data_IF_159701146917
#
_entry.id   IF_159701146917
#
_cell.length_a   1.000
_cell.length_b   1.000
_cell.length_c   1.000
_cell.angle_alpha   90.00
_cell.angle_beta   90.00
_cell.angle_gamma   90.00
#
_symmetry.space_group_name_H-M   'P 1'
#
loop_
_entity.id
_entity.type
_entity.pdbx_description
1 polymer ?
2 polymer ?
3 polymer ?
#
loop_
_entity_poly.entity_id
_entity_poly.type
_entity_poly.pdbx_seq_one_letter_code
_entity_poly.pdbx_strand_id
2 'polydeoxyribonucleotide' '(DC)(DA)(DT)(DT)(DA)(DA)(DC)(DC)(DC)(DT)(DT)(DA)(DA)(DC)(DG)(DT)(DT)(DA)(DA)(DG)(DC)(DG)(DT)(DT)(DA)(DA)(DC)(DT)' ?
3 'polydeoxyribonucleotide' '(DA)(DG)(DT)(DT)(DA)(DA)(DC)(DG)(DC)(DT)(DT)(DA)(DA)(DC)(DG)(DT)(DT)(DA)(DA)(DG)(DG)(DG)(DT)(DT)(DA)(DA)(DT)(DG)' ?
#
# COMPACT_ATOMS: atom_id res chain seq x y z
N UNK A 6 12.36 -28.27 9.73
CA UNK A 6 13.77 -28.05 9.46
C UNK A 6 14.08 -28.16 7.98
N UNK A 7 14.29 -29.40 7.45
CA UNK A 7 14.77 -29.64 6.07
C UNK A 7 13.83 -29.09 5.01
N UNK A 8 14.35 -28.37 4.02
CA UNK A 8 13.49 -27.76 3.00
C UNK A 8 13.19 -28.72 1.85
N UNK A 9 11.95 -28.64 1.39
CA UNK A 9 11.42 -29.52 0.36
C UNK A 9 10.50 -28.67 -0.51
N UNK A 10 10.96 -28.34 -1.71
CA UNK A 10 10.19 -27.50 -2.60
C UNK A 10 8.86 -28.19 -2.93
N UNK A 11 7.75 -27.45 -3.03
CA UNK A 11 6.49 -28.11 -3.38
C UNK A 11 6.54 -28.74 -4.75
N UNK A 12 7.57 -28.45 -5.55
CA UNK A 12 7.71 -29.10 -6.83
C UNK A 12 7.93 -30.58 -6.66
N UNK A 13 9.04 -30.93 -5.98
CA UNK A 13 9.37 -32.26 -5.48
C UNK A 13 8.10 -33.03 -5.16
N UNK A 14 7.17 -32.41 -4.44
CA UNK A 14 5.90 -33.06 -4.10
C UNK A 14 5.07 -33.31 -5.35
N UNK A 15 4.80 -32.26 -6.12
CA UNK A 15 3.90 -32.41 -7.27
C UNK A 15 4.50 -33.37 -8.27
N UNK A 16 5.82 -33.37 -8.39
CA UNK A 16 6.49 -34.33 -9.23
C UNK A 16 6.43 -35.74 -8.68
N UNK A 17 7.13 -35.97 -7.57
CA UNK A 17 7.37 -37.31 -7.04
C UNK A 17 6.02 -38.01 -6.78
N UNK A 18 5.17 -37.43 -5.91
CA UNK A 18 3.95 -38.09 -5.47
C UNK A 18 2.69 -37.61 -6.18
N UNK A 19 2.81 -36.93 -7.31
CA UNK A 19 1.59 -36.52 -8.01
C UNK A 19 1.71 -36.74 -9.51
N UNK A 20 2.79 -36.23 -10.12
CA UNK A 20 2.95 -36.30 -11.56
C UNK A 20 3.62 -37.59 -12.03
N UNK A 21 4.44 -38.23 -11.17
CA UNK A 21 4.97 -39.55 -11.50
C UNK A 21 3.94 -40.62 -11.23
N UNK A 22 3.22 -40.48 -10.13
CA UNK A 22 2.18 -41.42 -9.81
C UNK A 22 1.12 -41.46 -10.89
N UNK A 23 0.41 -40.36 -11.12
CA UNK A 23 -0.51 -40.29 -12.25
C UNK A 23 0.32 -39.88 -13.45
N UNK A 24 0.41 -40.73 -14.46
CA UNK A 24 1.28 -40.37 -15.56
C UNK A 24 0.78 -39.11 -16.25
N UNK A 25 0.93 -37.96 -15.58
CA UNK A 25 0.76 -36.64 -16.20
C UNK A 25 2.13 -36.02 -16.34
N UNK A 26 2.36 -35.33 -17.48
CA UNK A 26 3.56 -34.55 -17.72
C UNK A 26 3.30 -33.09 -17.45
N UNK A 27 4.34 -32.30 -17.18
CA UNK A 27 4.12 -30.88 -16.84
C UNK A 27 3.25 -30.12 -17.83
N UNK A 28 3.61 -30.14 -19.13
CA UNK A 28 2.86 -29.44 -20.17
C UNK A 28 1.46 -30.00 -20.34
N UNK A 29 1.21 -31.22 -19.86
CA UNK A 29 -0.17 -31.68 -19.78
C UNK A 29 -0.88 -30.98 -18.65
N UNK A 30 -0.27 -31.04 -17.46
CA UNK A 30 -0.89 -30.41 -16.29
C UNK A 30 -1.26 -28.99 -16.59
N UNK A 31 -0.29 -28.23 -17.13
CA UNK A 31 -0.52 -26.84 -17.47
C UNK A 31 -1.85 -26.63 -18.18
N UNK A 32 -2.19 -27.54 -19.07
CA UNK A 32 -3.42 -27.39 -19.82
C UNK A 32 -4.63 -27.60 -18.94
N UNK A 33 -4.72 -28.74 -18.29
CA UNK A 33 -5.92 -29.02 -17.50
C UNK A 33 -6.21 -27.88 -16.53
N UNK A 34 -5.15 -27.23 -16.03
CA UNK A 34 -5.24 -26.14 -15.06
C UNK A 34 -5.58 -24.80 -15.72
N UNK A 35 -5.54 -24.73 -17.04
CA UNK A 35 -5.80 -23.51 -17.79
C UNK A 35 -4.77 -22.44 -17.47
N UNK A 36 -3.50 -22.84 -17.40
CA UNK A 36 -2.38 -21.98 -17.05
C UNK A 36 -1.26 -22.21 -18.07
N UNK A 37 -0.41 -21.21 -18.25
CA UNK A 37 0.65 -21.34 -19.23
C UNK A 37 1.63 -22.45 -18.89
N UNK A 38 2.18 -23.06 -19.94
CA UNK A 38 3.15 -24.13 -19.78
C UNK A 38 4.36 -23.79 -18.91
N UNK A 39 4.86 -22.56 -18.86
CA UNK A 39 6.02 -22.30 -18.00
C UNK A 39 5.66 -22.13 -16.54
N UNK A 40 4.40 -21.92 -16.16
CA UNK A 40 4.19 -21.86 -14.72
C UNK A 40 4.32 -23.26 -14.13
N UNK A 41 3.50 -24.19 -14.58
CA UNK A 41 3.58 -25.56 -14.07
C UNK A 41 5.00 -26.13 -14.18
N UNK A 42 5.66 -25.96 -15.34
CA UNK A 42 7.02 -26.47 -15.45
C UNK A 42 8.02 -25.76 -14.53
N UNK A 43 7.91 -24.42 -14.38
CA UNK A 43 8.85 -23.71 -13.49
C UNK A 43 8.62 -24.08 -12.03
N UNK A 44 7.39 -24.48 -11.69
CA UNK A 44 7.07 -25.01 -10.37
C UNK A 44 7.70 -26.39 -10.18
N UNK A 45 7.59 -27.26 -11.21
CA UNK A 45 8.24 -28.57 -11.15
C UNK A 45 9.74 -28.42 -10.99
N UNK A 46 10.34 -27.54 -11.77
CA UNK A 46 11.80 -27.48 -11.79
C UNK A 46 12.38 -26.90 -10.52
N UNK A 47 11.54 -26.52 -9.55
CA UNK A 47 11.98 -25.82 -8.34
C UNK A 47 12.65 -24.48 -8.66
N UNK A 48 11.95 -23.61 -9.40
CA UNK A 48 12.42 -22.23 -9.57
C UNK A 48 11.30 -21.23 -9.47
N UNK A 49 10.11 -21.68 -9.09
CA UNK A 49 8.99 -20.81 -8.83
C UNK A 49 8.15 -21.53 -7.80
N UNK A 50 7.35 -20.78 -7.06
CA UNK A 50 6.58 -21.33 -5.97
C UNK A 50 5.10 -21.41 -6.27
N UNK A 51 4.34 -21.81 -5.27
CA UNK A 51 2.93 -21.92 -5.48
C UNK A 51 2.20 -20.69 -5.04
N UNK A 52 1.75 -19.91 -5.99
CA UNK A 52 0.98 -18.71 -5.66
C UNK A 52 -0.36 -19.11 -5.03
N UNK A 53 -1.08 -18.15 -4.46
CA UNK A 53 -2.35 -18.50 -3.84
C UNK A 53 -3.30 -19.07 -4.87
N UNK A 54 -3.28 -18.49 -6.06
CA UNK A 54 -3.95 -19.03 -7.24
C UNK A 54 -3.60 -20.48 -7.56
N UNK A 55 -2.34 -20.72 -7.97
CA UNK A 55 -1.88 -22.07 -8.30
C UNK A 55 -2.40 -23.11 -7.31
N UNK A 56 -2.26 -22.84 -6.01
CA UNK A 56 -2.79 -23.71 -4.98
C UNK A 56 -4.22 -24.08 -5.32
N UNK A 57 -5.05 -23.07 -5.51
CA UNK A 57 -6.47 -23.32 -5.75
C UNK A 57 -6.65 -24.20 -6.99
N UNK A 58 -5.87 -23.97 -8.05
CA UNK A 58 -6.03 -24.78 -9.27
C UNK A 58 -5.50 -26.20 -9.08
N UNK A 59 -4.31 -26.34 -8.51
CA UNK A 59 -3.79 -27.66 -8.19
C UNK A 59 -4.71 -28.40 -7.20
N UNK A 60 -5.28 -27.69 -6.23
CA UNK A 60 -6.14 -28.36 -5.26
C UNK A 60 -7.45 -28.84 -5.88
N UNK A 61 -8.08 -27.98 -6.68
CA UNK A 61 -9.24 -28.34 -7.48
C UNK A 61 -8.98 -29.61 -8.29
N UNK A 62 -7.93 -29.58 -9.11
CA UNK A 62 -7.60 -30.69 -10.02
C UNK A 62 -7.36 -31.98 -9.28
N UNK A 63 -6.64 -31.90 -8.16
CA UNK A 63 -6.19 -33.10 -7.46
C UNK A 63 -7.02 -33.41 -6.21
N UNK A 64 -8.21 -32.84 -6.09
CA UNK A 64 -9.13 -33.15 -4.99
C UNK A 64 -8.41 -33.10 -3.64
N UNK A 65 -7.73 -31.97 -3.42
CA UNK A 65 -7.10 -31.65 -2.15
C UNK A 65 -7.37 -30.20 -1.81
N UNK A 66 -7.03 -29.86 -0.57
CA UNK A 66 -7.19 -28.51 -0.07
C UNK A 66 -6.17 -27.58 -0.73
N UNK A 67 -6.62 -26.39 -1.17
CA UNK A 67 -5.64 -25.39 -1.60
C UNK A 67 -4.70 -25.06 -0.47
N UNK A 68 -5.20 -25.16 0.76
CA UNK A 68 -4.33 -25.17 1.93
C UNK A 68 -3.17 -26.10 1.74
N UNK A 69 -3.46 -27.39 1.66
CA UNK A 69 -2.46 -28.42 1.46
C UNK A 69 -1.27 -27.91 0.65
N UNK A 70 -1.56 -27.28 -0.51
CA UNK A 70 -0.51 -26.68 -1.33
C UNK A 70 0.15 -25.50 -0.62
N UNK A 71 -0.65 -24.54 -0.14
CA UNK A 71 0.00 -23.39 0.48
C UNK A 71 0.84 -23.82 1.68
N UNK A 72 0.42 -24.85 2.44
CA UNK A 72 1.21 -25.31 3.59
C UNK A 72 2.54 -25.90 3.15
N UNK A 73 2.54 -26.63 2.04
CA UNK A 73 3.81 -27.05 1.47
C UNK A 73 4.71 -25.87 1.21
N UNK A 74 4.12 -24.77 0.73
CA UNK A 74 4.88 -23.59 0.39
C UNK A 74 5.17 -22.71 1.62
N UNK A 75 4.24 -22.67 2.59
CA UNK A 75 4.54 -22.11 3.90
C UNK A 75 5.80 -22.72 4.48
N UNK A 76 5.95 -24.05 4.38
CA UNK A 76 7.06 -24.74 5.03
C UNK A 76 8.31 -24.71 4.18
N UNK A 77 8.19 -24.73 2.86
CA UNK A 77 9.42 -24.54 2.10
C UNK A 77 9.93 -23.12 2.31
N UNK A 78 9.02 -22.15 2.46
CA UNK A 78 9.39 -20.73 2.66
C UNK A 78 10.11 -20.51 3.99
N UNK A 79 9.54 -21.06 5.06
CA UNK A 79 10.10 -20.99 6.40
C UNK A 79 11.48 -21.62 6.45
N UNK A 80 11.57 -22.91 6.16
CA UNK A 80 12.86 -23.58 6.23
C UNK A 80 13.90 -22.86 5.40
N UNK A 81 13.49 -22.07 4.41
CA UNK A 81 14.49 -21.42 3.58
C UNK A 81 14.92 -20.12 4.23
N UNK A 82 13.98 -19.40 4.86
CA UNK A 82 14.32 -18.20 5.64
C UNK A 82 15.23 -18.53 6.80
N UNK A 83 14.80 -19.43 7.69
CA UNK A 83 15.70 -19.98 8.70
C UNK A 83 16.95 -20.57 8.04
N UNK A 84 18.07 -20.55 8.77
CA UNK A 84 19.32 -21.06 8.24
C UNK A 84 19.99 -19.93 7.47
N UNK A 85 19.27 -19.39 6.50
CA UNK A 85 19.77 -18.29 5.70
C UNK A 85 19.75 -17.05 6.58
N UNK A 86 18.87 -17.07 7.59
CA UNK A 86 18.73 -15.97 8.53
C UNK A 86 18.45 -16.47 9.94
N UNK A 87 18.20 -17.76 10.12
CA UNK A 87 17.67 -18.28 11.37
C UNK A 87 18.41 -17.79 12.59
N UNK A 88 19.71 -18.11 12.69
CA UNK A 88 20.48 -17.76 13.86
C UNK A 88 20.39 -16.26 14.16
N UNK A 89 20.92 -15.38 13.29
CA UNK A 89 21.06 -13.96 13.67
C UNK A 89 19.74 -13.33 14.08
N UNK A 90 18.60 -13.87 13.63
CA UNK A 90 17.32 -13.35 14.09
C UNK A 90 17.06 -13.73 15.54
N UNK A 91 17.30 -14.99 15.89
CA UNK A 91 17.19 -15.35 17.30
C UNK A 91 18.18 -14.57 18.17
N UNK A 92 19.27 -14.12 17.59
CA UNK A 92 20.28 -13.44 18.38
C UNK A 92 20.04 -11.99 18.57
N UNK A 93 19.42 -11.36 17.59
CA UNK A 93 19.10 -9.95 17.68
C UNK A 93 17.72 -9.66 18.26
N UNK A 94 16.96 -10.70 18.64
CA UNK A 94 15.66 -10.55 19.28
C UNK A 94 15.62 -11.26 20.63
N UNK A 95 14.91 -10.67 21.59
CA UNK A 95 14.73 -11.24 22.93
C UNK A 95 13.25 -11.32 23.22
N UNK A 96 12.69 -12.48 23.50
CA UNK A 96 11.25 -12.60 23.76
C UNK A 96 10.74 -11.95 25.05
N UNK A 97 9.58 -12.39 25.54
CA UNK A 97 9.01 -11.91 26.80
C UNK A 97 8.83 -12.87 28.00
N UNK B 6 -12.17 -18.84 8.15
CA UNK B 6 -12.84 -19.32 6.93
C UNK B 6 -13.24 -18.18 5.99
N UNK B 7 -13.37 -16.97 6.57
CA UNK B 7 -13.63 -15.71 5.88
C UNK B 7 -12.34 -14.90 5.80
N UNK B 8 -12.30 -13.67 5.21
CA UNK B 8 -10.99 -13.05 4.97
C UNK B 8 -10.60 -12.18 6.15
N UNK B 9 -9.59 -12.60 6.89
CA UNK B 9 -9.07 -11.82 7.99
C UNK B 9 -7.60 -11.60 7.72
N UNK B 10 -7.21 -10.34 7.59
CA UNK B 10 -5.80 -10.04 7.43
C UNK B 10 -5.09 -10.59 8.66
N UNK B 11 -3.84 -10.99 8.55
CA UNK B 11 -3.15 -11.41 9.77
C UNK B 11 -2.92 -10.23 10.67
N UNK B 12 -2.80 -9.04 10.06
CA UNK B 12 -2.64 -7.84 10.85
C UNK B 12 -3.75 -7.66 11.87
N UNK B 13 -4.98 -8.02 11.50
CA UNK B 13 -6.06 -7.97 12.46
C UNK B 13 -5.70 -8.79 13.69
N UNK B 14 -5.23 -10.03 13.48
CA UNK B 14 -4.78 -10.88 14.58
C UNK B 14 -3.72 -10.19 15.43
N UNK B 15 -2.82 -9.44 14.78
CA UNK B 15 -1.66 -8.91 15.47
C UNK B 15 -2.05 -7.86 16.51
N UNK B 16 -2.97 -6.97 16.17
CA UNK B 16 -3.36 -5.98 17.14
C UNK B 16 -4.39 -6.53 18.11
N UNK B 17 -5.33 -7.35 17.63
CA UNK B 17 -6.46 -7.74 18.50
C UNK B 17 -6.08 -8.83 19.50
N UNK B 18 -5.08 -9.68 19.20
CA UNK B 18 -4.60 -10.68 20.15
C UNK B 18 -3.25 -10.36 20.78
N UNK B 19 -2.50 -9.40 20.25
CA UNK B 19 -1.16 -9.25 20.77
C UNK B 19 -0.89 -7.81 21.15
N UNK B 20 -0.89 -6.89 20.18
CA UNK B 20 -0.54 -5.50 20.50
C UNK B 20 -1.44 -4.94 21.60
N UNK B 21 -2.75 -4.95 21.37
CA UNK B 21 -3.69 -4.49 22.40
C UNK B 21 -3.62 -5.34 23.67
N UNK B 22 -3.32 -6.64 23.55
CA UNK B 22 -3.31 -7.52 24.72
C UNK B 22 -2.12 -7.29 25.62
N UNK B 23 -1.00 -6.83 25.06
CA UNK B 23 0.25 -6.61 25.78
C UNK B 23 0.62 -5.15 25.79
N UNK B 24 -0.25 -4.30 25.26
CA UNK B 24 -0.09 -2.86 25.32
C UNK B 24 1.25 -2.44 24.71
N UNK B 25 1.40 -2.73 23.42
CA UNK B 25 2.57 -2.37 22.64
C UNK B 25 2.12 -1.66 21.38
N UNK B 26 2.99 -0.82 20.84
CA UNK B 26 2.66 -0.13 19.61
C UNK B 26 3.25 -0.84 18.42
N UNK B 27 2.75 -0.52 17.21
CA UNK B 27 3.56 -0.71 16.00
C UNK B 27 5.04 -0.28 16.12
N UNK B 28 5.28 0.98 16.48
CA UNK B 28 6.66 1.52 16.58
C UNK B 28 7.50 0.75 17.60
N UNK B 29 6.89 0.34 18.71
CA UNK B 29 7.65 -0.33 19.76
C UNK B 29 8.02 -1.75 19.36
N UNK B 30 7.05 -2.50 18.82
CA UNK B 30 7.30 -3.88 18.38
C UNK B 30 8.36 -3.93 17.27
N UNK B 31 8.25 -3.04 16.29
CA UNK B 31 9.25 -2.97 15.21
C UNK B 31 10.67 -2.79 15.73
N UNK B 32 10.86 -1.96 16.76
CA UNK B 32 12.20 -1.80 17.36
C UNK B 32 12.65 -3.09 18.02
N UNK B 33 11.70 -3.86 18.55
CA UNK B 33 12.03 -5.08 19.29
C UNK B 33 12.41 -6.23 18.37
N UNK B 34 11.96 -6.17 17.11
CA UNK B 34 12.21 -7.19 16.09
C UNK B 34 13.39 -6.82 15.22
N UNK B 35 13.91 -5.63 15.38
CA UNK B 35 14.94 -5.06 14.52
C UNK B 35 14.49 -5.02 13.07
N UNK B 36 13.28 -4.47 12.84
CA UNK B 36 12.89 -4.01 11.51
C UNK B 36 12.47 -2.54 11.57
N UNK B 37 12.48 -1.91 10.41
CA UNK B 37 12.16 -0.52 10.32
C UNK B 37 10.68 -0.33 10.65
N UNK B 38 10.32 0.94 10.85
CA UNK B 38 9.03 1.27 11.47
C UNK B 38 7.84 0.84 10.63
N UNK B 39 7.79 1.11 9.32
CA UNK B 39 6.60 0.74 8.55
C UNK B 39 6.53 -0.73 8.22
N UNK B 40 7.61 -1.49 8.38
CA UNK B 40 7.50 -2.91 8.17
C UNK B 40 6.53 -3.56 9.17
N UNK B 41 6.40 -3.02 10.37
CA UNK B 41 5.40 -3.54 11.29
C UNK B 41 4.11 -2.73 11.23
N UNK B 42 4.22 -1.40 11.09
CA UNK B 42 3.02 -0.58 10.98
C UNK B 42 2.19 -0.96 9.74
N UNK B 43 2.83 -1.33 8.62
CA UNK B 43 2.06 -1.65 7.43
C UNK B 43 1.29 -2.96 7.57
N UNK B 44 1.87 -3.94 8.26
CA UNK B 44 1.15 -5.17 8.57
C UNK B 44 -0.05 -4.88 9.44
N UNK B 45 0.09 -3.94 10.39
CA UNK B 45 -1.00 -3.68 11.34
C UNK B 45 -2.16 -3.04 10.62
N UNK B 46 -1.88 -2.12 9.70
CA UNK B 46 -2.93 -1.43 8.93
C UNK B 46 -3.59 -2.31 7.85
N UNK B 47 -3.25 -3.58 7.84
CA UNK B 47 -3.77 -4.58 6.88
C UNK B 47 -3.44 -4.20 5.43
N UNK B 48 -2.20 -3.75 5.21
CA UNK B 48 -1.73 -3.27 3.93
C UNK B 48 -0.45 -3.96 3.43
N UNK B 49 0.18 -4.78 4.26
CA UNK B 49 1.35 -5.56 3.91
C UNK B 49 1.06 -6.95 4.46
N UNK B 50 1.93 -7.92 4.15
CA UNK B 50 1.71 -9.28 4.58
C UNK B 50 2.81 -9.84 5.46
N UNK B 51 2.53 -11.01 6.01
CA UNK B 51 3.52 -11.65 6.87
C UNK B 51 4.44 -12.46 5.97
N UNK B 52 5.66 -11.96 5.72
CA UNK B 52 6.69 -12.74 5.04
C UNK B 52 7.31 -13.76 5.99
N UNK B 53 7.96 -14.77 5.40
CA UNK B 53 8.62 -15.77 6.23
C UNK B 53 9.49 -15.10 7.29
N UNK B 54 10.42 -14.24 6.85
CA UNK B 54 11.26 -13.52 7.79
C UNK B 54 10.43 -12.82 8.86
N UNK B 55 9.40 -12.07 8.44
CA UNK B 55 8.54 -11.46 9.44
C UNK B 55 7.89 -12.49 10.32
N UNK B 56 7.46 -13.62 9.73
CA UNK B 56 6.77 -14.64 10.52
C UNK B 56 7.71 -15.34 11.49
N UNK B 57 9.00 -15.29 11.24
CA UNK B 57 9.93 -15.86 12.20
C UNK B 57 10.26 -14.87 13.31
N UNK B 58 10.41 -13.59 12.99
CA UNK B 58 10.61 -12.64 14.07
C UNK B 58 9.38 -12.57 14.97
N UNK B 59 8.19 -12.66 14.37
CA UNK B 59 6.97 -12.65 15.16
C UNK B 59 6.90 -13.84 16.09
N UNK B 60 7.23 -15.02 15.58
CA UNK B 60 7.27 -16.18 16.42
C UNK B 60 8.15 -15.94 17.63
N UNK B 61 9.42 -15.61 17.39
CA UNK B 61 10.40 -15.51 18.47
C UNK B 61 9.89 -14.59 19.58
N UNK B 62 9.52 -13.36 19.22
CA UNK B 62 9.20 -12.34 20.20
C UNK B 62 7.98 -12.73 21.02
N UNK B 63 6.92 -13.19 20.33
CA UNK B 63 5.68 -13.60 20.96
C UNK B 63 5.60 -15.10 21.25
N UNK B 64 6.76 -15.78 21.40
CA UNK B 64 6.82 -17.19 21.77
C UNK B 64 5.77 -18.10 21.14
N UNK B 65 5.56 -17.88 19.84
CA UNK B 65 4.68 -18.72 19.05
C UNK B 65 5.43 -19.43 17.92
N UNK B 66 4.83 -20.49 17.37
CA UNK B 66 5.45 -21.09 16.20
C UNK B 66 5.35 -20.11 15.04
N UNK B 67 6.39 -20.06 14.20
CA UNK B 67 6.27 -19.20 13.03
C UNK B 67 5.18 -19.72 12.11
N UNK B 68 4.91 -21.00 12.17
CA UNK B 68 3.85 -21.52 11.33
C UNK B 68 2.54 -20.80 11.65
N UNK B 69 2.29 -20.52 12.94
CA UNK B 69 1.06 -19.85 13.34
C UNK B 69 0.78 -18.69 12.41
N UNK B 70 1.74 -17.79 12.34
CA UNK B 70 1.63 -16.60 11.51
C UNK B 70 1.48 -16.97 10.05
N UNK B 71 2.42 -17.76 9.51
CA UNK B 71 2.36 -18.08 8.08
C UNK B 71 1.03 -18.72 7.67
N UNK B 72 0.22 -19.23 8.62
CA UNK B 72 -1.06 -19.82 8.29
C UNK B 72 -2.18 -18.82 8.35
N UNK B 73 -2.03 -17.79 9.18
CA UNK B 73 -2.93 -16.64 9.12
C UNK B 73 -2.75 -15.91 7.79
N UNK B 74 -1.51 -15.86 7.29
CA UNK B 74 -1.24 -15.34 5.94
C UNK B 74 -1.67 -16.35 4.85
N UNK B 75 -1.51 -17.66 5.10
CA UNK B 75 -2.00 -18.67 4.17
C UNK B 75 -3.50 -18.51 3.94
N UNK B 76 -4.27 -18.49 5.03
CA UNK B 76 -5.72 -18.37 4.95
C UNK B 76 -6.13 -17.08 4.27
N UNK B 77 -5.46 -15.98 4.63
CA UNK B 77 -5.86 -14.67 4.11
C UNK B 77 -5.72 -14.61 2.59
N UNK B 78 -4.61 -15.15 2.06
CA UNK B 78 -4.37 -15.14 0.61
C UNK B 78 -5.31 -16.10 -0.12
N UNK B 79 -5.50 -17.30 0.43
CA UNK B 79 -6.44 -18.25 -0.13
C UNK B 79 -7.82 -17.61 -0.27
N UNK B 80 -8.39 -17.17 0.85
CA UNK B 80 -9.69 -16.49 0.83
C UNK B 80 -9.71 -15.30 -0.12
N UNK B 81 -8.60 -14.55 -0.18
CA UNK B 81 -8.53 -13.46 -1.15
C UNK B 81 -8.64 -13.98 -2.57
N UNK B 82 -7.88 -15.04 -2.89
CA UNK B 82 -7.88 -15.63 -4.23
C UNK B 82 -9.25 -16.19 -4.60
N UNK B 83 -9.72 -17.12 -3.78
CA UNK B 83 -11.05 -17.63 -3.98
C UNK B 83 -11.99 -16.42 -4.04
N UNK B 84 -13.19 -16.63 -4.56
CA UNK B 84 -14.17 -15.56 -4.73
C UNK B 84 -13.61 -14.45 -5.62
N UNK B 85 -12.31 -14.15 -5.54
CA UNK B 85 -11.81 -13.11 -6.44
C UNK B 85 -12.05 -13.79 -7.78
N UNK B 86 -11.66 -15.05 -7.90
CA UNK B 86 -12.07 -15.83 -9.06
C UNK B 86 -11.80 -17.27 -8.61
N UNK B 87 -12.42 -17.67 -7.49
CA UNK B 87 -12.69 -19.07 -7.30
C UNK B 87 -14.01 -19.29 -8.03
N UNK B 88 -14.62 -20.44 -7.76
CA UNK B 88 -15.83 -20.84 -8.49
C UNK B 88 -15.53 -20.83 -9.98
N UNK B 89 -15.24 -19.63 -10.50
CA UNK B 89 -14.67 -19.43 -11.84
C UNK B 89 -13.51 -20.41 -12.12
N UNK B 90 -12.57 -20.54 -11.18
CA UNK B 90 -11.50 -21.52 -11.33
C UNK B 90 -12.04 -22.94 -11.19
N UNK B 91 -13.03 -23.13 -10.32
CA UNK B 91 -13.72 -24.41 -10.26
C UNK B 91 -14.47 -24.66 -11.56
N UNK B 92 -14.84 -23.59 -12.29
CA UNK B 92 -15.57 -23.64 -13.56
C UNK B 92 -14.64 -23.58 -14.78
N UNK B 93 -13.39 -23.97 -14.62
CA UNK B 93 -12.44 -24.13 -15.72
C UNK B 93 -11.68 -25.44 -15.67
N UNK B 94 -11.78 -26.20 -14.58
CA UNK B 94 -10.88 -27.32 -14.29
C UNK B 94 -11.70 -28.52 -13.84
N UNK B 95 -11.86 -29.49 -14.73
CA UNK B 95 -12.33 -30.81 -14.29
C UNK B 95 -11.19 -31.48 -13.52
N UNK B 96 -11.47 -32.04 -12.37
CA UNK B 96 -10.47 -32.91 -11.72
C UNK B 96 -10.36 -34.27 -12.42
N UNK B 97 -9.56 -35.17 -11.87
CA UNK B 97 -9.46 -36.48 -12.49
C UNK B 97 -10.61 -37.48 -12.34
N UNK B 98 -11.75 -37.03 -11.84
CA UNK B 98 -12.93 -37.88 -11.67
C UNK B 98 -14.17 -37.18 -12.21
N UNK C 7 -18.05 10.30 -5.33
CA UNK C 7 -17.59 11.69 -5.07
C UNK C 7 -16.16 11.85 -4.54
N UNK C 8 -15.52 10.77 -4.07
CA UNK C 8 -14.05 10.83 -3.99
C UNK C 8 -13.50 10.05 -5.16
N UNK C 9 -12.98 10.73 -6.18
CA UNK C 9 -12.40 10.08 -7.34
C UNK C 9 -10.88 10.08 -7.16
N UNK C 10 -10.26 8.88 -7.24
CA UNK C 10 -8.82 8.84 -7.02
C UNK C 10 -8.10 9.47 -8.20
N UNK C 11 -7.04 10.22 -7.98
CA UNK C 11 -6.29 10.73 -9.13
C UNK C 11 -5.78 9.61 -9.99
N UNK C 12 -5.57 8.44 -9.37
CA UNK C 12 -5.33 7.20 -10.07
C UNK C 12 -6.33 6.79 -11.14
N UNK C 13 -7.56 6.44 -10.74
CA UNK C 13 -8.66 6.15 -11.66
C UNK C 13 -8.58 7.06 -12.88
N UNK C 14 -8.28 8.35 -12.70
CA UNK C 14 -8.24 9.27 -13.83
C UNK C 14 -7.07 8.96 -14.76
N UNK C 15 -5.88 8.68 -14.22
CA UNK C 15 -4.75 8.33 -15.06
C UNK C 15 -5.07 7.10 -15.90
N UNK C 16 -5.38 6.00 -15.23
CA UNK C 16 -5.79 4.75 -15.85
C UNK C 16 -6.94 4.97 -16.81
N UNK C 17 -8.10 5.33 -16.27
CA UNK C 17 -9.36 5.27 -17.01
C UNK C 17 -9.35 6.22 -18.19
N UNK C 18 -8.27 6.99 -18.45
CA UNK C 18 -8.31 8.01 -19.52
C UNK C 18 -7.05 8.53 -20.17
N UNK C 19 -5.90 8.44 -19.53
CA UNK C 19 -4.65 8.72 -20.25
C UNK C 19 -3.94 7.45 -20.66
N UNK C 20 -3.80 6.55 -19.71
CA UNK C 20 -3.27 5.25 -20.04
C UNK C 20 -4.17 4.56 -21.03
N UNK C 21 -5.45 4.38 -20.68
CA UNK C 21 -6.29 3.56 -21.55
C UNK C 21 -6.49 4.21 -22.91
N UNK C 22 -6.76 5.51 -22.93
CA UNK C 22 -6.91 6.21 -24.21
C UNK C 22 -5.69 5.99 -25.11
N UNK C 23 -4.50 6.31 -24.61
CA UNK C 23 -3.30 6.15 -25.43
C UNK C 23 -2.73 4.74 -25.46
N UNK C 24 -3.41 3.73 -24.90
CA UNK C 24 -2.85 2.39 -24.71
C UNK C 24 -1.39 2.30 -24.24
N UNK C 25 -1.05 3.13 -23.24
CA UNK C 25 0.22 3.03 -22.51
C UNK C 25 0.08 2.25 -21.21
N UNK C 26 1.03 1.47 -20.93
CA UNK C 26 1.13 0.67 -19.73
C UNK C 26 1.71 1.48 -18.57
N UNK C 27 1.39 1.13 -17.32
CA UNK C 27 2.15 1.71 -16.20
C UNK C 27 3.66 1.53 -16.37
N UNK C 28 4.11 0.34 -16.76
CA UNK C 28 5.54 0.12 -16.92
C UNK C 28 6.13 1.13 -17.90
N UNK C 29 5.49 1.28 -19.07
CA UNK C 29 6.00 2.24 -20.06
C UNK C 29 5.88 3.69 -19.56
N UNK C 30 4.92 4.00 -18.70
CA UNK C 30 4.73 5.39 -18.33
C UNK C 30 5.86 5.88 -17.42
N UNK C 31 6.18 5.11 -16.38
CA UNK C 31 7.28 5.49 -15.51
C UNK C 31 8.59 5.48 -16.28
N UNK C 32 8.70 4.64 -17.31
CA UNK C 32 9.84 4.70 -18.20
C UNK C 32 9.96 6.06 -18.86
N UNK C 33 8.82 6.63 -19.30
CA UNK C 33 8.86 7.96 -19.86
C UNK C 33 9.09 9.00 -18.78
N UNK C 34 8.34 8.89 -17.68
CA UNK C 34 8.48 9.84 -16.59
C UNK C 34 9.83 9.74 -15.90
N UNK C 35 10.62 8.69 -16.18
CA UNK C 35 11.92 8.51 -15.57
C UNK C 35 11.79 8.41 -14.04
N UNK C 36 10.76 7.67 -13.62
CA UNK C 36 10.59 7.22 -12.26
C UNK C 36 10.44 5.71 -12.28
N UNK C 37 10.61 5.09 -11.12
CA UNK C 37 10.71 3.64 -11.08
C UNK C 37 9.36 2.98 -11.37
N UNK C 38 9.35 1.65 -11.42
CA UNK C 38 8.16 0.95 -11.88
C UNK C 38 6.97 1.06 -10.90
N UNK C 39 7.11 0.68 -9.61
CA UNK C 39 5.92 0.76 -8.74
C UNK C 39 5.52 2.18 -8.36
N UNK C 40 6.36 3.16 -8.62
CA UNK C 40 5.86 4.53 -8.59
C UNK C 40 4.59 4.73 -9.42
N UNK C 41 4.69 4.69 -10.75
CA UNK C 41 3.50 4.86 -11.59
C UNK C 41 2.46 3.74 -11.36
N UNK C 42 2.90 2.54 -10.98
CA UNK C 42 1.92 1.46 -10.88
C UNK C 42 1.01 1.65 -9.66
N UNK C 43 1.58 2.09 -8.52
CA UNK C 43 0.83 2.22 -7.26
C UNK C 43 -0.15 3.37 -7.30
N UNK C 44 0.20 4.47 -8.01
CA UNK C 44 -0.77 5.53 -8.27
C UNK C 44 -1.91 4.99 -9.12
N UNK C 45 -1.59 4.11 -10.10
CA UNK C 45 -2.64 3.57 -10.95
C UNK C 45 -3.57 2.73 -10.11
N UNK C 46 -3.03 1.99 -9.16
CA UNK C 46 -3.86 1.05 -8.41
C UNK C 46 -4.70 1.73 -7.34
N UNK C 47 -4.68 3.07 -7.24
CA UNK C 47 -5.38 3.80 -6.17
C UNK C 47 -4.79 3.45 -4.78
N UNK C 48 -3.46 3.50 -4.70
CA UNK C 48 -2.71 3.17 -3.48
C UNK C 48 -1.67 4.20 -3.11
N UNK C 49 -1.34 5.05 -4.06
CA UNK C 49 -0.41 6.14 -3.88
C UNK C 49 -1.08 7.39 -4.37
N UNK C 50 -0.57 8.54 -3.96
CA UNK C 50 -1.19 9.76 -4.39
C UNK C 50 -0.32 10.49 -5.35
N UNK C 51 -0.71 11.69 -5.71
CA UNK C 51 0.09 12.41 -6.63
C UNK C 51 1.00 13.44 -6.03
N UNK C 52 2.24 13.07 -5.83
CA UNK C 52 3.22 14.03 -5.35
C UNK C 52 3.24 15.21 -6.29
N UNK C 53 3.99 16.23 -5.93
CA UNK C 53 4.12 17.37 -6.82
C UNK C 53 5.25 17.16 -7.80
N UNK C 54 6.23 16.35 -7.42
CA UNK C 54 7.19 15.83 -8.38
C UNK C 54 6.51 14.97 -9.46
N UNK C 55 5.44 14.25 -9.10
CA UNK C 55 4.78 13.44 -10.10
C UNK C 55 3.86 14.26 -10.98
N UNK C 56 3.12 15.20 -10.41
CA UNK C 56 2.28 16.07 -11.23
C UNK C 56 3.08 16.95 -12.19
N UNK C 57 4.36 17.17 -11.92
CA UNK C 57 5.18 17.86 -12.91
C UNK C 57 5.52 16.96 -14.07
N UNK C 58 5.98 15.73 -13.76
CA UNK C 58 6.22 14.71 -14.78
C UNK C 58 4.95 14.42 -15.57
N UNK C 59 3.88 14.02 -14.87
CA UNK C 59 2.62 13.69 -15.51
C UNK C 59 2.13 14.80 -16.43
N UNK C 60 2.07 16.03 -15.94
CA UNK C 60 1.61 17.12 -16.79
C UNK C 60 2.53 17.35 -17.98
N UNK C 61 3.91 17.21 -17.72
CA UNK C 61 4.80 17.45 -18.84
C UNK C 61 4.46 16.53 -19.99
N UNK C 62 4.44 15.22 -19.71
CA UNK C 62 4.19 14.16 -20.69
C UNK C 62 2.88 14.40 -21.44
N UNK C 63 1.77 14.22 -20.75
CA UNK C 63 0.44 14.27 -21.34
C UNK C 63 -0.04 15.65 -21.73
N UNK C 64 0.87 16.64 -21.75
CA UNK C 64 0.57 18.02 -22.16
C UNK C 64 -0.46 18.85 -21.40
N UNK C 65 -0.58 18.59 -20.09
CA UNK C 65 -1.56 19.27 -19.21
C UNK C 65 -0.84 20.15 -18.21
N UNK C 66 -1.61 21.04 -17.60
CA UNK C 66 -1.09 21.86 -16.53
C UNK C 66 -0.76 20.97 -15.34
N UNK C 67 0.24 21.39 -14.57
CA UNK C 67 0.64 20.62 -13.39
C UNK C 67 -0.48 20.58 -12.35
N UNK C 68 -1.14 21.72 -12.10
CA UNK C 68 -2.09 21.79 -10.98
C UNK C 68 -3.23 20.82 -11.19
N UNK C 69 -3.70 20.69 -12.43
CA UNK C 69 -4.60 19.64 -12.89
C UNK C 69 -4.53 18.26 -12.25
N UNK C 70 -3.31 17.79 -11.98
CA UNK C 70 -3.11 16.53 -11.28
C UNK C 70 -3.26 16.85 -9.80
N UNK C 71 -2.55 17.89 -9.37
CA UNK C 71 -2.55 18.32 -7.97
C UNK C 71 -3.96 18.58 -7.47
N UNK C 72 -4.80 19.19 -8.31
CA UNK C 72 -6.16 19.48 -7.88
C UNK C 72 -7.04 18.26 -7.98
N UNK C 73 -6.68 17.33 -8.87
CA UNK C 73 -7.27 16.00 -8.87
C UNK C 73 -6.98 15.30 -7.56
N UNK C 74 -5.75 15.48 -7.04
CA UNK C 74 -5.38 14.99 -5.72
C UNK C 74 -6.15 15.66 -4.59
N UNK C 75 -6.17 17.01 -4.58
CA UNK C 75 -6.66 17.65 -3.37
C UNK C 75 -8.15 17.42 -3.22
N UNK C 76 -8.87 17.27 -4.34
CA UNK C 76 -10.26 16.85 -4.20
C UNK C 76 -10.38 15.42 -3.67
N UNK C 77 -9.43 14.52 -4.01
CA UNK C 77 -9.47 13.17 -3.44
C UNK C 77 -9.15 13.18 -1.96
N UNK C 78 -8.05 13.85 -1.57
CA UNK C 78 -7.66 14.00 -0.16
C UNK C 78 -8.73 14.68 0.66
N UNK C 79 -9.37 15.72 0.10
CA UNK C 79 -10.36 16.49 0.84
C UNK C 79 -11.64 15.70 1.02
N UNK C 80 -12.11 15.07 -0.05
CA UNK C 80 -13.26 14.19 0.06
C UNK C 80 -13.05 13.17 1.15
N UNK C 81 -11.80 12.78 1.38
CA UNK C 81 -11.58 11.65 2.24
C UNK C 81 -11.42 12.07 3.69
N UNK C 82 -11.05 13.33 3.94
CA UNK C 82 -11.05 13.84 5.31
C UNK C 82 -12.48 14.08 5.82
N UNK C 83 -13.28 14.81 5.06
CA UNK C 83 -14.73 14.71 5.24
C UNK C 83 -15.15 13.24 5.13
N UNK C 84 -16.37 12.94 5.55
CA UNK C 84 -16.89 11.57 5.55
C UNK C 84 -16.01 10.62 6.36
N UNK C 85 -14.88 11.11 6.84
CA UNK C 85 -14.16 10.35 7.85
C UNK C 85 -14.43 11.14 9.13
N UNK C 86 -14.27 12.46 9.09
CA UNK C 86 -14.36 13.26 10.31
C UNK C 86 -15.16 14.54 10.17
N UNK C 87 -15.70 14.84 9.00
CA UNK C 87 -16.48 16.03 8.76
C UNK C 87 -17.52 16.42 9.79
N UNK C 88 -18.52 15.57 10.05
CA UNK C 88 -19.58 15.93 11.00
C UNK C 88 -18.97 15.93 12.39
N UNK C 89 -18.01 15.03 12.63
CA UNK C 89 -17.26 15.05 13.88
C UNK C 89 -16.31 16.24 14.02
N UNK C 90 -16.39 17.19 13.09
CA UNK C 90 -15.77 18.52 13.17
C UNK C 90 -16.73 19.70 13.33
N UNK C 91 -17.91 19.69 12.69
CA UNK C 91 -18.87 20.75 13.02
C UNK C 91 -19.31 20.62 14.48
N UNK C 92 -19.48 19.38 14.95
CA UNK C 92 -19.72 19.22 16.37
C UNK C 92 -18.49 19.59 17.20
N UNK C 93 -17.41 20.08 16.58
CA UNK C 93 -16.19 20.51 17.24
C UNK C 93 -15.87 21.99 17.10
N UNK C 94 -16.21 22.61 15.98
CA UNK C 94 -15.81 23.98 15.69
C UNK C 94 -16.94 24.53 14.84
N UNK C 95 -17.71 25.44 15.42
CA UNK C 95 -18.84 26.04 14.74
C UNK C 95 -18.72 27.53 14.64
N UNK C 96 -17.68 28.06 15.25
CA UNK C 96 -17.32 29.47 15.35
C UNK C 96 -17.06 30.25 14.06
N UNK C 97 -16.74 31.51 14.27
CA UNK C 97 -16.46 32.44 13.18
C UNK C 97 -15.65 33.63 13.66
N UNK D 6 7.70 36.32 -9.30
CA UNK D 6 7.56 35.73 -7.97
C UNK D 6 6.61 34.51 -7.92
N UNK D 7 6.90 33.59 -7.00
CA UNK D 7 6.21 32.31 -7.06
C UNK D 7 6.04 31.64 -5.69
N UNK D 8 7.08 31.14 -5.03
CA UNK D 8 6.83 30.37 -3.81
C UNK D 8 6.31 31.33 -2.75
N UNK D 9 5.11 31.04 -2.24
CA UNK D 9 4.58 31.76 -1.09
C UNK D 9 3.78 30.77 -0.26
N UNK D 10 4.20 30.55 0.97
CA UNK D 10 3.75 29.45 1.81
C UNK D 10 2.41 29.81 2.47
N UNK D 11 1.44 28.89 2.54
CA UNK D 11 0.12 29.22 3.11
C UNK D 11 0.12 29.86 4.50
N UNK D 12 1.21 29.70 5.23
CA UNK D 12 1.35 30.39 6.49
C UNK D 12 1.31 31.90 6.28
N UNK D 13 2.30 32.43 5.55
CA UNK D 13 2.32 33.81 5.10
C UNK D 13 0.91 34.36 4.87
N UNK D 14 -0.03 33.52 4.41
CA UNK D 14 -1.41 34.00 4.26
C UNK D 14 -2.12 34.04 5.61
N UNK D 15 -1.91 33.02 6.45
CA UNK D 15 -2.65 32.93 7.70
C UNK D 15 -2.32 34.06 8.66
N UNK D 16 -1.03 34.46 8.73
CA UNK D 16 -0.61 35.69 9.38
C UNK D 16 -1.38 36.86 8.77
N UNK D 17 -1.04 37.15 7.51
CA UNK D 17 -1.23 38.47 6.92
C UNK D 17 -2.67 38.79 6.56
N UNK D 18 -3.53 37.78 6.40
CA UNK D 18 -4.90 38.05 6.01
C UNK D 18 -5.93 37.61 7.02
N UNK D 19 -5.52 36.98 8.12
CA UNK D 19 -6.49 36.31 8.98
C UNK D 19 -6.15 36.57 10.44
N UNK D 20 -4.95 36.20 10.84
CA UNK D 20 -4.46 36.57 12.16
C UNK D 20 -4.24 38.08 12.25
N UNK D 21 -3.30 38.60 11.44
CA UNK D 21 -3.02 40.04 11.40
C UNK D 21 -4.25 40.87 11.12
N UNK D 22 -5.28 40.27 10.53
CA UNK D 22 -6.51 40.96 10.17
C UNK D 22 -7.59 40.81 11.24
N UNK D 23 -7.36 40.06 12.29
CA UNK D 23 -8.41 39.87 13.26
C UNK D 23 -7.93 39.98 14.67
N UNK D 24 -6.67 40.38 14.81
CA UNK D 24 -5.98 40.48 16.09
C UNK D 24 -6.13 39.15 16.78
N UNK D 25 -5.73 38.10 16.09
CA UNK D 25 -5.83 36.76 16.57
C UNK D 25 -4.45 36.24 16.74
N UNK D 26 -4.34 35.25 17.59
CA UNK D 26 -3.02 34.66 17.81
C UNK D 26 -3.01 33.17 17.45
N UNK D 27 -1.79 32.53 17.38
CA UNK D 27 -1.74 31.09 17.11
C UNK D 27 -2.26 30.21 18.22
N UNK D 28 -1.68 30.38 19.41
CA UNK D 28 -2.23 29.73 20.60
C UNK D 28 -3.73 29.96 20.69
N UNK D 29 -4.17 31.16 20.33
CA UNK D 29 -5.60 31.41 20.20
C UNK D 29 -6.22 30.53 19.11
N UNK D 30 -5.57 30.44 17.95
CA UNK D 30 -6.17 29.76 16.80
C UNK D 30 -6.12 28.24 16.94
N UNK D 31 -5.14 27.71 17.68
CA UNK D 31 -5.16 26.29 17.99
C UNK D 31 -6.42 25.91 18.75
N UNK D 32 -6.73 26.68 19.83
CA UNK D 32 -7.90 26.41 20.67
C UNK D 32 -9.19 26.31 19.88
N UNK D 33 -9.40 27.22 18.91
CA UNK D 33 -10.67 27.24 18.17
C UNK D 33 -10.84 25.99 17.33
N UNK D 34 -9.80 25.64 16.57
CA UNK D 34 -9.83 24.50 15.65
C UNK D 34 -9.80 23.19 16.40
N UNK D 35 -9.46 23.22 17.70
CA UNK D 35 -9.46 22.04 18.54
C UNK D 35 -8.34 21.07 18.13
N UNK D 36 -7.13 21.63 17.95
CA UNK D 36 -5.91 20.91 17.59
C UNK D 36 -4.79 21.45 18.48
N UNK D 37 -3.58 20.92 18.32
CA UNK D 37 -2.53 21.29 19.26
C UNK D 37 -1.92 22.64 18.88
N UNK D 38 -1.40 23.34 19.90
CA UNK D 38 -0.72 24.60 19.64
C UNK D 38 0.46 24.46 18.70
N UNK D 39 1.32 23.43 18.81
CA UNK D 39 2.44 23.33 17.86
C UNK D 39 2.03 23.09 16.43
N UNK D 40 0.78 22.70 16.14
CA UNK D 40 0.48 22.57 14.71
C UNK D 40 0.08 23.90 14.09
N UNK D 41 -0.68 24.75 14.79
CA UNK D 41 -1.01 26.05 14.21
C UNK D 41 0.26 26.88 14.04
N UNK D 42 1.12 26.89 15.05
CA UNK D 42 2.32 27.70 14.95
C UNK D 42 3.21 27.26 13.80
N UNK D 43 3.43 25.95 13.62
CA UNK D 43 4.39 25.46 12.64
C UNK D 43 3.95 25.73 11.22
N UNK D 44 2.64 25.80 10.97
CA UNK D 44 2.14 26.38 9.73
C UNK D 44 2.54 27.85 9.64
N UNK D 45 2.29 28.60 10.74
CA UNK D 45 2.46 30.06 10.78
C UNK D 45 3.93 30.42 10.71
N UNK D 46 4.79 29.62 11.34
CA UNK D 46 6.23 29.82 11.19
C UNK D 46 6.65 29.53 9.75
N UNK D 47 5.82 28.79 8.99
CA UNK D 47 6.14 28.29 7.64
C UNK D 47 7.15 27.13 7.69
N UNK D 48 6.97 26.23 8.66
CA UNK D 48 7.70 24.97 8.80
C UNK D 48 6.79 23.74 8.75
N UNK D 49 5.53 23.90 8.36
CA UNK D 49 4.59 22.80 8.19
C UNK D 49 3.49 23.24 7.23
N UNK D 50 2.87 22.24 6.57
CA UNK D 50 1.92 22.49 5.51
C UNK D 50 0.48 22.31 5.96
N UNK D 51 -0.41 22.44 5.00
CA UNK D 51 -1.83 22.24 5.26
C UNK D 51 -2.18 20.81 4.90
N UNK D 52 -2.63 20.02 5.88
CA UNK D 52 -3.24 18.74 5.57
C UNK D 52 -4.72 18.96 5.26
N UNK D 53 -5.38 17.91 4.77
CA UNK D 53 -6.79 18.07 4.42
C UNK D 53 -7.62 18.22 5.69
N UNK D 54 -7.34 17.38 6.68
CA UNK D 54 -8.03 17.58 7.95
C UNK D 54 -7.80 18.99 8.50
N UNK D 55 -6.61 19.55 8.33
CA UNK D 55 -6.43 20.96 8.61
C UNK D 55 -7.35 21.85 7.77
N UNK D 56 -7.27 21.75 6.44
CA UNK D 56 -7.97 22.73 5.60
C UNK D 56 -9.48 22.67 5.83
N UNK D 57 -10.00 21.50 6.17
CA UNK D 57 -11.37 21.46 6.62
C UNK D 57 -11.52 22.29 7.89
N UNK D 58 -10.58 22.17 8.84
CA UNK D 58 -10.70 22.93 10.08
C UNK D 58 -10.58 24.44 9.84
N UNK D 59 -9.62 24.87 9.04
CA UNK D 59 -9.57 26.30 8.74
C UNK D 59 -10.73 26.72 7.84
N UNK D 60 -11.14 25.84 6.93
CA UNK D 60 -12.25 26.16 6.06
C UNK D 60 -13.50 26.51 6.85
N UNK D 61 -13.90 25.62 7.77
CA UNK D 61 -15.08 25.84 8.59
C UNK D 61 -14.92 27.07 9.45
N UNK D 62 -13.71 27.29 9.98
CA UNK D 62 -13.55 28.34 10.99
C UNK D 62 -13.44 29.74 10.38
N UNK D 63 -12.91 29.86 9.17
CA UNK D 63 -12.84 31.19 8.59
C UNK D 63 -13.86 31.38 7.48
N UNK D 64 -14.96 30.60 7.50
CA UNK D 64 -16.02 30.67 6.49
C UNK D 64 -15.45 30.57 5.09
N UNK D 65 -14.46 29.67 4.92
CA UNK D 65 -13.67 29.52 3.72
C UNK D 65 -13.95 28.18 3.06
N UNK D 66 -14.02 28.19 1.73
CA UNK D 66 -14.04 26.94 0.98
C UNK D 66 -12.75 26.19 1.27
N UNK D 67 -12.89 25.01 1.89
CA UNK D 67 -11.72 24.19 2.16
C UNK D 67 -10.83 24.06 0.94
N UNK D 68 -11.41 24.09 -0.26
CA UNK D 68 -10.58 24.00 -1.47
C UNK D 68 -9.63 25.19 -1.63
N UNK D 69 -9.79 26.26 -0.84
CA UNK D 69 -8.90 27.41 -0.94
C UNK D 69 -7.59 27.20 -0.20
N UNK D 70 -7.63 26.51 0.94
CA UNK D 70 -6.38 26.27 1.65
C UNK D 70 -5.52 25.27 0.90
N UNK D 71 -6.08 24.08 0.62
CA UNK D 71 -5.41 23.06 -0.18
C UNK D 71 -4.84 23.61 -1.48
N UNK D 72 -5.51 24.60 -2.10
CA UNK D 72 -4.95 25.22 -3.30
C UNK D 72 -3.75 26.10 -2.96
N UNK D 73 -3.78 26.80 -1.82
CA UNK D 73 -2.61 27.52 -1.39
C UNK D 73 -1.45 26.57 -1.18
N UNK D 74 -1.72 25.42 -0.55
CA UNK D 74 -0.71 24.37 -0.45
C UNK D 74 -0.41 23.75 -1.82
N UNK D 75 -1.47 23.47 -2.61
CA UNK D 75 -1.27 22.85 -3.93
C UNK D 75 -0.14 23.55 -4.63
N UNK D 76 -0.25 24.87 -4.76
CA UNK D 76 0.71 25.60 -5.56
C UNK D 76 2.08 25.68 -4.87
N UNK D 77 2.11 26.07 -3.59
CA UNK D 77 3.38 26.23 -2.91
C UNK D 77 4.20 24.95 -3.05
N UNK D 78 3.51 23.80 -3.07
CA UNK D 78 4.20 22.53 -3.23
C UNK D 78 4.82 22.42 -4.61
N UNK D 79 4.01 22.64 -5.68
CA UNK D 79 4.55 22.55 -7.05
C UNK D 79 5.66 23.58 -7.26
N UNK D 80 5.47 24.78 -6.71
CA UNK D 80 6.45 25.84 -6.83
C UNK D 80 7.83 25.32 -6.46
N UNK D 81 7.92 24.60 -5.35
CA UNK D 81 9.22 24.15 -4.86
C UNK D 81 9.67 22.78 -5.43
N UNK D 82 8.81 22.05 -6.16
CA UNK D 82 9.30 20.87 -6.89
C UNK D 82 9.90 21.27 -8.24
N UNK D 83 9.23 22.16 -8.97
CA UNK D 83 9.96 23.03 -9.86
C UNK D 83 11.00 23.78 -9.03
N UNK D 84 12.00 24.33 -9.72
CA UNK D 84 13.06 25.07 -9.03
C UNK D 84 13.89 24.18 -8.09
N UNK D 85 13.44 22.96 -7.83
CA UNK D 85 14.29 21.96 -7.16
C UNK D 85 14.65 20.85 -8.14
N UNK D 86 13.65 20.29 -8.84
CA UNK D 86 13.92 19.45 -10.01
C UNK D 86 13.22 19.92 -11.28
N UNK D 87 12.75 21.18 -11.33
CA UNK D 87 12.07 21.65 -12.52
C UNK D 87 12.88 21.46 -13.79
N UNK D 88 14.09 22.05 -13.84
CA UNK D 88 14.98 21.88 -15.00
C UNK D 88 15.39 20.44 -15.18
N UNK D 89 15.48 19.67 -14.09
CA UNK D 89 15.77 18.25 -14.23
C UNK D 89 14.66 17.53 -15.00
N UNK D 90 13.41 17.71 -14.57
CA UNK D 90 12.28 16.99 -15.17
C UNK D 90 12.15 17.35 -16.64
N UNK D 91 12.12 18.64 -16.95
CA UNK D 91 11.90 19.09 -18.33
C UNK D 91 12.91 18.47 -19.29
N UNK D 92 14.11 18.13 -18.78
CA UNK D 92 15.15 17.49 -19.59
C UNK D 92 14.93 15.99 -19.76
N UNK D 93 14.40 15.31 -18.73
CA UNK D 93 14.25 13.86 -18.72
C UNK D 93 13.04 13.40 -19.53
N UNK D 94 11.98 14.21 -19.60
CA UNK D 94 10.71 13.81 -20.18
C UNK D 94 10.46 14.60 -21.46
N UNK D 95 10.14 13.87 -22.58
CA UNK D 95 9.66 14.53 -23.79
C UNK D 95 8.16 14.33 -23.91
N UNK D 96 7.37 15.31 -24.30
CA UNK D 96 5.91 15.13 -24.23
C UNK D 96 5.35 14.03 -25.11
N UNK D 97 4.04 13.89 -25.04
CA UNK D 97 3.27 13.12 -26.01
C UNK D 97 2.69 14.18 -26.95
N UNK D 98 3.52 14.64 -27.88
CA UNK D 98 3.16 15.78 -28.75
C UNK D 98 3.63 15.59 -30.20
#
# INVERSE_FOLDING_TARGET
MATNGMRPIHPGEILRDEFLMEFDISPAALARALKVSAPTVNDIVREQRGISADMAIRLGRYFDTSAQFWMNLQSEYSLATAYAANGKQIEHEIEPLLAHGGSHHHHHH
MATNGMRPIHPGEILRDEFLMEFDISPAALARALKVSAPTVNDIVREQRGISADMAIRLGRYFDTSAQFWMNLQSEYSLATAYAANGKQIEHEIEPLLAHGGSHHHHHH
MATNGMRPIHPGEILRDEFLMEFDISPAALARALKVSAPTVNDIVREQRGISADMAIRLGRYFDTSAQFWMNLQSEYSLATAYAANGKQIEHEIEPLLAHGGSHHHHHH
MATNGMRPIHPGEILRDEFLMEFDISPAALARALKVSAPTVNDIVREQRGISADMAIRLGRYFDTSAQFWMNLQSEYSLATAYAANGKQIEHEIEPLLAHGGSHHHHHH
#
